data_IF_795770806292
#
_entry.id   IF_795770806292
#
_cell.length_a   1.000
_cell.length_b   1.000
_cell.length_c   1.000
_cell.angle_alpha   90.00
_cell.angle_beta   90.00
_cell.angle_gamma   90.00
#
_symmetry.space_group_name_H-M   'P 1'
#
loop_
_entity.id
_entity.type
_entity.pdbx_description
1 polymer ?
#
# COMPACT_ATOMS: atom_id res chain seq x y z
N UNK A 1 12.94 12.74 -0.42
CA UNK A 1 13.11 11.45 -1.35
C UNK A 1 14.21 11.97 -2.28
N UNK A 2 14.92 13.07 -2.28
CA UNK A 2 15.80 13.08 -3.36
C UNK A 2 17.33 12.58 -2.82
N UNK A 3 17.11 13.33 -1.48
CA UNK A 3 18.49 12.93 -0.52
C UNK A 3 19.30 11.07 -0.41
N UNK A 4 17.52 10.88 -0.07
CA UNK A 4 17.59 9.42 -0.27
C UNK A 4 17.90 8.61 -1.28
N UNK A 5 17.33 9.05 -2.17
CA UNK A 5 17.54 8.20 -3.85
C UNK A 5 19.23 8.83 -4.04
N UNK A 6 19.73 10.02 -3.63
CA UNK A 6 20.98 10.30 -4.52
C UNK A 6 22.12 9.13 -3.20
N UNK A 7 21.89 9.43 -1.99
CA UNK A 7 22.64 8.40 -0.68
C UNK A 7 22.60 6.61 -1.56
N UNK A 8 21.47 6.09 -2.71
CA UNK A 8 21.15 4.95 -2.56
C UNK A 8 22.16 4.70 -3.89
N UNK A 9 22.03 5.63 -4.72
CA UNK A 9 23.51 6.04 -5.80
C UNK A 9 24.48 5.93 -5.36
N UNK A 10 25.09 6.81 -4.64
CA UNK A 10 26.48 6.84 -4.06
C UNK A 10 27.06 5.58 -3.39
N UNK A 11 26.25 5.26 -2.53
CA UNK A 11 26.36 3.59 -2.23
C UNK A 11 26.79 2.48 -3.04
N UNK A 12 25.70 2.87 -4.14
CA UNK A 12 26.12 1.58 -5.24
C UNK A 12 27.38 1.90 -6.08
N UNK A 13 27.69 3.17 -5.79
CA UNK A 13 28.85 3.87 -6.51
C UNK A 13 30.11 3.14 -5.98
N UNK A 14 30.06 3.71 -4.12
CA UNK A 14 31.18 3.19 -3.63
C UNK A 14 31.67 1.68 -3.47
N UNK A 15 30.10 0.86 -3.64
CA UNK A 15 30.16 -0.45 -3.35
C UNK A 15 30.74 -1.25 -5.16
N UNK A 16 30.74 -0.59 -6.09
CA UNK A 16 30.99 -1.21 -7.00
C UNK A 16 32.50 -0.55 -7.44
N UNK A 17 33.21 0.95 -6.75
CA UNK A 17 34.25 0.64 -5.99
C UNK A 17 34.98 0.00 -5.75
N UNK A 18 34.56 -0.36 -4.31
CA UNK A 18 35.14 -1.14 -3.63
C UNK A 18 35.52 -2.66 -3.71
N UNK A 19 34.55 -3.06 -5.11
CA UNK A 19 34.80 -3.99 -4.99
C UNK A 19 35.66 -4.65 -7.25
N UNK A 20 36.32 -3.04 -7.32
CA UNK A 20 36.87 -3.10 -8.34
C UNK A 20 35.89 -3.88 -9.61
N UNK A 21 34.75 -3.34 -9.44
CA UNK A 21 33.74 -3.52 -10.66
C UNK A 21 33.77 -2.60 -11.40
N UNK A 22 33.57 -2.95 -12.80
CA UNK A 22 33.25 -1.89 -13.75
C UNK A 22 31.69 -2.16 -13.99
N UNK A 23 31.23 -0.90 -15.18
CA UNK A 23 30.16 -0.94 -15.47
C UNK A 23 29.61 -2.47 -16.02
N UNK A 24 30.62 -3.27 -16.67
CA UNK A 24 29.67 -4.72 -16.95
C UNK A 24 29.95 -5.41 -15.90
N UNK A 25 31.01 -4.91 -15.45
CA UNK A 25 30.97 -5.99 -13.88
C UNK A 25 29.97 -5.71 -13.03
N UNK A 26 29.51 -4.96 -12.90
CA UNK A 26 28.16 -4.45 -11.86
C UNK A 26 27.35 -5.27 -12.44
N UNK A 27 26.85 -5.03 -13.51
CA UNK A 27 25.51 -5.40 -14.62
C UNK A 27 25.74 -7.25 -14.68
N UNK A 28 26.97 -7.64 -14.79
CA UNK A 28 27.06 -9.35 -14.71
C UNK A 28 27.10 -9.52 -13.13
N UNK A 29 27.80 -8.72 -12.59
CA UNK A 29 27.33 -9.38 -11.20
C UNK A 29 26.07 -9.52 -10.42
N UNK A 30 24.97 -8.47 -11.07
CA UNK A 30 23.67 -8.54 -10.37
C UNK A 30 23.04 -9.33 -11.29
N UNK A 31 23.30 -9.69 -12.65
CA UNK A 31 22.86 -10.80 -13.31
C UNK A 31 22.63 -11.81 -12.98
N UNK A 32 24.04 -12.52 -12.36
CA UNK A 32 24.38 -13.88 -12.10
C UNK A 32 23.99 -13.98 -11.02
N UNK A 33 23.43 -13.26 -10.08
CA UNK A 33 22.94 -13.26 -8.63
C UNK A 33 21.91 -14.53 -9.04
N UNK A 34 21.81 -15.11 -7.32
CA UNK A 34 20.53 -15.65 -7.26
C UNK A 34 19.40 -15.09 -6.78
N UNK A 35 19.64 -13.93 -6.46
CA UNK A 35 18.33 -12.60 -6.09
C UNK A 35 18.09 -12.14 -7.43
N UNK A 36 18.41 -12.07 -8.46
CA UNK A 36 18.14 -11.90 -10.34
C UNK A 36 17.23 -12.63 -10.38
N UNK A 37 17.08 -13.90 -10.13
CA UNK A 37 15.30 -14.29 -10.43
C UNK A 37 14.57 -13.35 -10.36
N UNK A 38 13.47 -12.91 -11.61
CA UNK A 38 12.58 -12.26 -11.34
C UNK A 38 11.70 -12.89 -11.33
N UNK A 39 11.07 -13.83 -12.65
CA UNK A 39 10.32 -14.63 -13.14
C UNK A 39 9.81 -15.95 -12.65
N UNK A 40 8.83 -16.45 -11.75
CA UNK A 40 8.92 -17.74 -11.04
C UNK A 40 7.93 -18.24 -11.85
N UNK A 41 8.05 -18.95 -13.10
CA UNK A 41 6.82 -19.34 -13.59
C UNK A 41 6.66 -21.42 -13.27
N UNK A 42 7.86 -21.94 -12.60
CA UNK A 42 7.77 -23.11 -12.55
C UNK A 42 6.98 -24.04 -11.36
N UNK A 43 6.47 -23.10 -10.43
CA UNK A 43 5.42 -23.59 -9.37
C UNK A 43 4.12 -23.33 -9.27
N UNK A 44 3.11 -23.12 -9.63
CA UNK A 44 1.84 -22.72 -8.99
C UNK A 44 1.32 -22.85 -7.75
N UNK A 45 1.73 -23.21 -7.24
CA UNK A 45 1.71 -23.52 -5.48
C UNK A 45 2.59 -22.57 -4.87
N UNK A 46 3.71 -22.04 -5.34
CA UNK A 46 4.36 -21.24 -4.81
C UNK A 46 3.77 -19.64 -4.55
N UNK A 47 4.02 -18.76 -3.54
CA UNK A 47 3.91 -17.82 -3.21
C UNK A 47 4.34 -16.50 -4.56
N UNK A 48 5.58 -16.73 -4.71
CA UNK A 48 6.20 -16.00 -5.58
C UNK A 48 5.76 -16.21 -7.15
N UNK A 49 4.88 -17.15 -7.62
CA UNK A 49 4.66 -17.74 -8.60
C UNK A 49 4.00 -16.26 -9.45
N UNK A 50 4.28 -15.92 -10.74
CA UNK A 50 4.49 -14.60 -11.50
C UNK A 50 3.11 -14.05 -11.63
N UNK A 51 2.06 -14.86 -11.94
CA UNK A 51 0.85 -14.21 -12.35
C UNK A 51 -0.08 -13.79 -10.82
N UNK A 52 0.08 -14.75 -9.64
CA UNK A 52 -0.03 -14.63 -8.75
C UNK A 52 -0.08 -12.77 -8.50
N UNK A 53 1.69 -12.67 -8.25
CA UNK A 53 2.13 -11.67 -7.79
C UNK A 53 1.54 -9.94 -9.11
N UNK A 54 1.62 -10.72 -9.75
CA UNK A 54 1.36 -9.64 -11.09
C UNK A 54 -0.54 -9.02 -10.63
N UNK A 55 -1.04 -9.91 -10.90
CA UNK A 55 -2.40 -9.52 -10.56
C UNK A 55 -3.04 -9.16 -9.09
N UNK A 56 -1.80 -9.76 -8.34
CA UNK A 56 -2.56 -9.09 -6.65
C UNK A 56 -1.71 -7.36 -7.27
N UNK A 57 -0.52 -7.07 -7.71
CA UNK A 57 0.01 -6.43 -7.62
C UNK A 57 -1.03 -4.91 -8.45
N UNK A 58 -1.42 -5.46 -9.56
CA UNK A 58 -2.35 -4.98 -10.36
C UNK A 58 -3.99 -4.50 -9.40
N UNK A 59 -4.20 -5.38 -8.45
CA UNK A 59 -5.22 -4.65 -7.92
C UNK A 59 -4.87 -3.76 -6.51
N UNK A 60 -3.37 -4.33 -6.10
CA UNK A 60 -2.79 -3.37 -4.98
C UNK A 60 -2.93 -2.16 -5.25
N UNK A 61 -2.19 -1.73 -6.94
CA UNK A 61 -2.06 -0.66 -7.56
C UNK A 61 -3.32 0.16 -7.47
N UNK A 62 -4.81 -0.29 -8.31
CA UNK A 62 -6.19 0.01 -8.34
C UNK A 62 -6.75 0.67 -6.38
N UNK A 63 -6.49 -0.28 -5.70
CA UNK A 63 -6.89 -0.29 -4.15
C UNK A 63 -6.21 1.20 -3.69
N UNK A 64 -4.97 1.27 -3.53
CA UNK A 64 -3.73 1.78 -3.53
C UNK A 64 -4.11 3.28 -3.70
N UNK A 65 -4.03 3.76 -5.43
CA UNK A 65 -4.37 4.86 -5.67
C UNK A 65 -5.85 5.43 -5.76
N UNK A 66 -6.70 4.36 -5.84
CA UNK A 66 -8.02 5.28 -6.56
C UNK A 66 -9.23 4.88 -5.17
N UNK A 67 -8.50 4.35 -4.01
CA UNK A 67 -9.54 4.15 -2.69
C UNK A 67 -8.73 5.12 -1.62
N UNK A 68 -7.51 4.81 -1.64
CA UNK A 68 -6.83 5.63 -0.55
C UNK A 68 -7.33 6.83 -0.46
N UNK A 69 -7.47 7.82 0.86
CA UNK A 69 -7.69 9.50 0.94
C UNK A 69 -6.45 10.00 0.89
N UNK A 70 -5.43 9.64 1.13
CA UNK A 70 -3.96 10.53 0.82
C UNK A 70 -3.84 10.86 -0.08
N UNK A 71 -3.66 9.50 -0.95
CA UNK A 71 -3.72 9.52 -2.75
C UNK A 71 -5.00 9.94 -3.41
N UNK A 72 -6.12 10.16 -3.40
CA UNK A 72 -7.26 10.84 -4.18
C UNK A 72 -7.28 12.27 -3.91
N UNK A 73 -6.73 12.58 -2.10
CA UNK A 73 -6.52 14.46 -2.20
C UNK A 73 -5.64 14.96 -2.36
N UNK A 74 -4.32 14.22 -2.87
CA UNK A 74 -3.30 14.74 -3.88
C UNK A 74 -3.49 14.84 -4.94
N UNK A 75 -4.54 13.87 -6.20
CA UNK A 75 -5.40 13.97 -6.95
C UNK A 75 -5.84 15.04 -7.46
N UNK A 76 -7.17 15.03 -6.64
CA UNK A 76 -7.99 16.28 -6.67
C UNK A 76 -7.80 17.56 -6.38
N UNK A 77 -6.21 17.75 -5.68
CA UNK A 77 -5.77 19.09 -5.36
C UNK A 77 -4.70 19.42 -7.26
N UNK A 78 -4.64 18.53 -8.39
CA UNK A 78 -4.49 18.99 -9.51
C UNK A 78 -5.28 19.87 -9.87
N UNK A 79 -4.80 20.73 -11.05
CA UNK A 79 -5.69 22.16 -11.61
C UNK A 79 -6.26 21.69 -12.50
N UNK A 80 -6.76 20.39 -13.29
CA UNK A 80 -7.66 19.86 -13.83
C UNK A 80 -7.29 18.45 -14.25
N UNK A 81 -8.34 17.79 -15.18
CA UNK A 81 -7.93 15.81 -14.64
C UNK A 81 -7.07 15.80 -15.47
N UNK A 82 -6.44 16.34 -17.01
CA UNK A 82 -5.15 15.77 -17.30
C UNK A 82 -4.23 16.11 -16.76
N UNK A 83 -3.78 17.05 -15.94
CA UNK A 83 -2.72 16.76 -14.96
C UNK A 83 -2.79 16.29 -13.86
N UNK A 84 -3.98 15.75 -13.40
CA UNK A 84 -4.04 14.55 -12.52
C UNK A 84 -3.84 13.22 -13.11
N UNK A 85 -4.19 13.11 -14.38
CA UNK A 85 -3.44 11.60 -15.25
C UNK A 85 -2.03 11.59 -15.17
N UNK A 86 -1.35 12.68 -15.79
CA UNK A 86 -0.26 13.31 -16.12
C UNK A 86 1.06 12.77 -15.11
N UNK A 87 -0.11 13.04 -13.35
CA UNK A 87 1.00 12.87 -12.23
C UNK A 87 0.76 11.50 -11.68
N UNK A 88 -0.51 10.88 -11.94
CA UNK A 88 -0.21 9.55 -11.74
C UNK A 88 0.51 8.54 -12.98
N UNK A 89 0.49 8.82 -14.12
CA UNK A 89 1.28 8.15 -15.03
C UNK A 89 2.21 8.53 -14.46
N UNK A 90 3.23 9.92 -14.29
CA UNK A 90 4.67 10.19 -14.41
C UNK A 90 5.35 9.61 -13.02
N UNK A 91 3.95 9.93 -11.85
CA UNK A 91 4.92 8.32 -10.86
C UNK A 91 4.77 7.69 -10.66
N UNK A 92 3.92 6.79 -11.41
CA UNK A 92 4.00 5.39 -11.70
C UNK A 92 5.39 4.78 -12.00
N UNK A 93 5.67 5.51 -13.25
CA UNK A 93 7.09 5.49 -14.35
C UNK A 93 8.58 5.54 -13.49
N UNK A 94 8.47 6.79 -12.62
CA UNK A 94 9.43 7.27 -11.76
C UNK A 94 9.63 6.21 -10.18
N UNK A 95 8.44 5.78 -10.10
CA UNK A 95 8.48 4.63 -8.93
C UNK A 95 8.96 3.17 -9.39
N UNK A 96 8.74 3.32 -10.80
CA UNK A 96 9.39 2.06 -11.45
C UNK A 96 10.77 1.83 -11.59
N UNK A 97 11.24 3.12 -11.65
CA UNK A 97 12.87 3.50 -12.04
C UNK A 97 13.68 3.27 -10.70
N UNK A 98 12.64 3.63 -10.12
CA UNK A 98 13.05 4.25 -8.09
C UNK A 98 13.47 2.68 -7.76
N UNK A 99 12.37 2.12 -7.85
CA UNK A 99 12.14 0.40 -7.42
C UNK A 99 13.16 -0.35 -7.96
N UNK A 100 13.42 -0.41 -9.39
CA UNK A 100 14.49 -0.93 -9.68
C UNK A 100 16.25 -0.55 -9.33
N UNK A 101 16.22 0.54 -8.72
CA UNK A 101 17.47 1.13 -8.24
C UNK A 101 17.64 0.37 -6.36
N UNK A 102 16.65 0.47 -6.07
CA UNK A 102 16.66 0.13 -4.45
C UNK A 102 17.17 -1.33 -4.69
N UNK A 103 16.01 -2.40 -5.80
CA UNK A 103 16.44 -3.81 -5.81
C UNK A 103 17.94 -3.59 -6.57
N UNK A 104 18.63 -3.05 -6.88
CA UNK A 104 19.86 -2.84 -8.08
C UNK A 104 20.93 -3.28 -6.33
N UNK A 105 20.53 -2.29 -5.94
CA UNK A 105 21.14 -2.01 -4.27
C UNK A 105 21.22 -2.93 -3.49
N UNK A 106 20.29 -3.86 -3.47
CA UNK A 106 19.89 -4.68 -2.43
C UNK A 106 20.48 -5.92 -3.01
N UNK A 107 20.96 -6.10 -4.12
CA UNK A 107 22.07 -7.50 -4.51
C UNK A 107 22.96 -7.08 -4.61
N UNK A 108 23.48 -5.79 -4.73
CA UNK A 108 25.16 -5.39 -4.13
C UNK A 108 25.14 -5.10 -2.41
N UNK A 109 24.41 -4.58 -1.61
CA UNK A 109 24.77 -5.38 -0.21
C UNK A 109 25.08 -6.36 -0.02
N UNK A 110 23.88 -8.03 -0.42
CA UNK A 110 24.73 -8.86 -0.05
C UNK A 110 26.11 -9.35 -0.28
N UNK A 111 26.08 -8.89 -1.73
CA UNK A 111 27.77 -8.95 -2.37
C UNK A 111 28.36 -8.65 -1.44
N UNK A 112 28.40 -7.60 -1.20
CA UNK A 112 29.25 -6.43 -0.72
C UNK A 112 29.98 -7.33 0.60
N UNK A 113 28.45 -7.52 1.72
CA UNK A 113 28.80 -8.36 2.92
C UNK A 113 29.03 -9.68 2.86
N UNK A 114 29.23 -10.45 1.73
CA UNK A 114 30.05 -11.62 1.61
C UNK A 114 30.91 -11.69 1.44
N UNK A 115 31.43 -10.60 0.95
CA UNK A 115 33.22 -10.41 0.02
C UNK A 115 33.78 -9.92 1.65
N UNK A 116 33.01 -8.69 2.33
CA UNK A 116 33.69 -8.50 3.18
C UNK A 116 33.85 -9.49 4.58
N UNK A 117 33.12 -10.29 4.25
CA UNK A 117 32.97 -10.66 5.38
C UNK A 117 32.33 -10.44 6.63
N UNK A 118 31.43 -9.62 6.75
CA UNK A 118 30.17 -8.74 7.43
C UNK A 118 29.01 -9.44 7.21
N UNK A 119 29.24 -10.25 8.75
CA UNK A 119 27.53 -10.87 9.37
C UNK A 119 26.60 -9.93 8.41
N UNK A 120 25.13 -10.65 8.45
CA UNK A 120 24.12 -10.24 7.94
C UNK A 120 23.00 -9.90 9.02
N UNK A 121 22.17 -8.43 9.29
CA UNK A 121 21.30 -8.34 10.10
C UNK A 121 20.35 -9.66 10.32
N UNK A 122 19.59 -9.66 11.58
CA UNK A 122 18.78 -10.66 11.54
C UNK A 122 17.45 -10.07 10.65
N UNK A 123 17.10 -8.86 10.37
CA UNK A 123 16.25 -8.23 9.96
C UNK A 123 16.79 -7.77 8.39
N UNK A 124 16.52 -8.10 7.09
CA UNK A 124 16.76 -7.77 5.78
C UNK A 124 16.80 -6.48 6.13
N UNK A 125 15.79 -6.18 6.29
CA UNK A 125 15.56 -4.31 6.21
C UNK A 125 16.46 -3.31 7.00
N UNK A 126 17.48 -3.85 7.98
CA UNK A 126 18.26 -3.19 8.04
C UNK A 126 20.06 -3.29 8.07
N UNK A 127 19.65 -3.87 6.60
CA UNK A 127 21.02 -4.16 5.65
C UNK A 127 21.68 -2.61 5.44
N UNK A 128 20.72 -2.30 4.71
CA UNK A 128 21.12 -0.91 4.23
C UNK A 128 21.96 0.28 4.77
N UNK A 129 20.41 0.73 6.10
CA UNK A 129 20.76 1.16 7.16
C UNK A 129 22.11 1.04 7.88
N UNK A 130 22.38 -0.32 8.41
CA UNK A 130 24.21 -1.27 8.70
C UNK A 130 25.38 -0.42 7.64
N UNK A 131 25.13 -0.81 6.83
CA UNK A 131 26.37 -0.36 5.79
C UNK A 131 26.20 1.06 5.41
N UNK A 132 25.23 1.52 5.63
CA UNK A 132 25.03 3.58 5.15
C UNK A 132 25.67 4.17 6.31
N UNK A 133 25.11 3.68 7.43
CA UNK A 133 25.85 4.35 8.70
C UNK A 133 27.32 3.75 8.68
N UNK A 134 27.63 2.55 8.74
CA UNK A 134 28.69 1.72 9.64
C UNK A 134 29.80 2.94 8.35
N UNK A 135 31.36 2.74 9.10
CA UNK A 135 31.97 3.49 8.29
C UNK A 135 32.84 2.37 7.71
N UNK A 136 32.01 2.04 6.78
CA UNK A 136 32.36 1.52 5.71
C UNK A 136 32.59 2.44 4.14
N UNK A 137 31.97 3.26 4.34
CA UNK A 137 31.79 4.58 2.88
C UNK A 137 31.72 5.72 3.51
N UNK A 138 32.35 6.89 2.61
CA UNK A 138 32.38 8.53 3.16
C UNK A 138 31.05 9.13 3.69
N UNK A 139 31.23 9.35 5.18
CA UNK A 139 30.24 9.82 5.69
C UNK A 139 29.31 10.55 5.43
N UNK A 140 29.72 11.22 4.67
CA UNK A 140 28.56 12.36 3.48
C UNK A 140 27.06 10.47 2.76
N UNK A 141 27.62 9.51 2.61
CA UNK A 141 26.33 8.50 2.28
C UNK A 141 25.21 8.79 3.74
N UNK A 142 26.11 7.95 4.78
CA UNK A 142 25.54 8.21 5.89
C UNK A 142 24.25 9.33 6.12
N UNK A 143 25.35 10.41 6.51
CA UNK A 143 24.27 11.66 6.45
C UNK A 143 22.90 11.95 5.33
N UNK A 144 23.40 11.31 4.25
CA UNK A 144 22.38 11.74 3.21
C UNK A 144 21.26 10.90 3.71
N UNK A 145 21.39 9.25 3.52
CA UNK A 145 20.73 8.40 4.37
C UNK A 145 19.45 9.10 5.14
N UNK A 146 20.82 8.96 6.22
CA UNK A 146 19.68 9.60 7.57
C UNK A 146 18.75 10.31 7.11
N UNK A 147 19.32 11.78 6.58
CA UNK A 147 18.41 13.12 6.69
C UNK A 147 17.33 12.41 5.41
N UNK A 148 17.78 11.96 4.57
CA UNK A 148 16.76 11.88 3.39
C UNK A 148 15.49 10.72 3.90
N UNK A 149 16.08 9.56 4.57
CA UNK A 149 15.19 8.79 5.73
C UNK A 149 13.82 9.70 6.23
N UNK A 150 14.72 10.25 7.39
CA UNK A 150 13.64 11.53 8.39
C UNK A 150 12.75 12.16 7.53
N UNK A 151 13.22 12.87 6.47
CA UNK A 151 12.32 13.57 5.69
C UNK A 151 11.31 12.57 4.79
N UNK A 152 11.55 11.51 4.26
CA UNK A 152 10.72 10.81 3.73
C UNK A 152 9.76 10.15 4.58
N UNK A 153 10.07 9.60 5.88
CA UNK A 153 9.29 9.38 7.25
C UNK A 153 8.50 10.69 7.30
N UNK A 154 8.96 12.11 8.06
CA UNK A 154 7.97 13.20 8.40
C UNK A 154 7.28 13.45 7.50
N UNK A 155 7.29 13.63 6.01
CA UNK A 155 6.29 13.68 4.52
C UNK A 155 5.10 12.65 4.26
N UNK A 156 5.65 11.09 4.60
CA UNK A 156 4.18 9.94 4.45
C UNK A 156 3.71 10.10 6.02
N UNK A 157 4.18 10.75 6.92
CA UNK A 157 3.37 10.32 8.52
C UNK A 157 2.57 11.29 8.39
N UNK A 158 3.10 12.73 8.00
CA UNK A 158 2.23 14.04 8.01
C UNK A 158 1.02 14.21 6.91
N UNK A 159 1.60 13.09 5.73
CA UNK A 159 0.05 12.99 4.86
C UNK A 159 -1.18 12.28 5.12
N UNK A 160 -0.29 11.16 5.52
CA UNK A 160 -1.35 10.02 6.12
C UNK A 160 -2.19 10.30 7.61
N UNK A 161 -1.54 11.40 8.63
CA UNK A 161 -2.47 11.89 9.63
C UNK A 161 -2.68 13.11 9.35
N UNK A 162 -2.88 13.79 8.46
CA UNK A 162 -3.34 14.72 7.61
C UNK A 162 -5.24 14.34 6.82
N UNK A 163 -5.18 13.12 6.50
CA UNK A 163 -6.26 12.28 5.58
C UNK A 163 -7.28 11.74 6.49
N UNK A 164 -6.44 11.04 7.95
CA UNK A 164 -7.31 10.32 9.10
C UNK A 164 -7.86 11.43 9.43
N UNK A 165 -6.74 12.91 10.18
CA UNK A 165 -7.76 13.86 10.21
C UNK A 165 -8.79 14.54 9.61
N UNK A 166 -8.91 14.99 8.44
CA UNK A 166 -9.84 15.13 7.50
C UNK A 166 -10.94 14.16 7.62
N UNK A 167 -10.85 12.81 7.11
CA UNK A 167 -11.92 11.69 7.18
C UNK A 167 -12.69 11.68 8.51
N UNK A 168 -11.71 11.67 9.74
CA UNK A 168 -12.70 11.43 10.91
C UNK A 168 -13.34 12.47 11.06
N UNK A 169 -13.18 14.00 10.95
CA UNK A 169 -13.72 15.09 11.29
C UNK A 169 -14.70 15.47 10.49
N UNK A 170 -14.73 15.57 8.56
CA UNK A 170 -15.51 15.25 8.19
C UNK A 170 -16.96 14.07 8.13
N UNK A 171 -16.28 13.18 7.81
CA UNK A 171 -16.94 11.68 7.16
C UNK A 171 -17.66 11.00 8.70
N UNK A 172 -16.98 11.04 9.68
CA UNK A 172 -17.69 10.65 10.99
C UNK A 172 -18.68 11.32 11.89
N UNK A 173 -17.58 13.02 12.31
CA UNK A 173 -17.97 13.52 13.04
C UNK A 173 -19.05 14.61 12.42
N UNK A 174 -18.95 15.05 11.09
CA UNK A 174 -19.77 16.01 10.29
C UNK A 174 -19.93 17.41 11.06
N UNK A 175 -18.43 17.72 11.61
CA UNK A 175 -18.16 19.03 11.83
C UNK A 175 -18.01 19.93 11.41
N UNK A 176 -18.11 19.92 9.80
CA UNK A 176 -18.48 21.32 9.13
C UNK A 176 -19.11 22.04 9.29
N UNK A 177 -20.60 21.51 10.10
CA UNK A 177 -22.39 21.68 10.32
C UNK A 177 -22.02 22.90 11.26
N UNK A 178 -20.84 22.79 12.15
CA UNK A 178 -20.92 23.87 13.66
C UNK A 178 -20.46 24.68 13.25
N UNK A 179 -19.79 25.19 12.27
CA UNK A 179 -18.72 27.04 11.63
C UNK A 179 -17.55 26.64 12.03
N UNK A 180 -16.67 27.90 12.08
CA UNK A 180 -15.30 27.90 11.12
C UNK A 180 -14.42 27.67 12.68
N UNK A 181 -15.08 27.92 13.34
CA UNK A 181 -14.33 28.16 14.88
C UNK A 181 -14.19 26.98 15.82
N UNK A 182 -15.44 26.54 15.69
CA UNK A 182 -15.49 24.74 16.27
C UNK A 182 -15.12 23.90 15.44
N UNK A 183 -15.06 23.64 14.22
CA UNK A 183 -14.71 23.14 13.08
C UNK A 183 -12.80 23.03 13.17
N UNK A 184 -12.21 24.49 13.53
CA UNK A 184 -10.71 24.23 13.51
C UNK A 184 -10.34 23.63 15.13
N UNK A 185 -11.42 24.35 15.95
CA UNK A 185 -10.88 23.30 17.57
C UNK A 185 -10.99 21.60 17.72
N UNK A 186 -12.14 21.65 17.02
CA UNK A 186 -12.33 19.89 16.88
C UNK A 186 -11.39 19.27 15.58
N UNK A 187 -10.61 19.55 14.80
CA UNK A 187 -9.48 19.28 13.71
C UNK A 187 -8.60 19.06 14.52
N UNK A 188 -7.81 20.61 15.41
CA UNK A 188 -6.88 19.84 16.14
C UNK A 188 -6.71 18.80 17.44
N UNK A 189 -7.55 19.39 17.90
CA UNK A 189 -8.27 17.63 18.74
C UNK A 189 -8.05 16.08 17.93
N UNK A 190 -8.75 16.12 17.05
CA UNK A 190 -8.80 14.81 15.95
C UNK A 190 -6.90 14.65 15.70
N UNK A 191 -6.70 15.71 15.43
CA UNK A 191 -5.24 15.70 14.54
C UNK A 191 -4.32 14.78 15.87
N UNK A 192 -4.69 15.27 16.61
CA UNK A 192 -3.71 15.38 18.61
C UNK A 192 -4.20 13.38 18.70
N UNK A 193 -5.50 13.70 18.40
CA UNK A 193 -5.87 11.81 18.63
C UNK A 193 -5.09 11.08 17.79
N UNK A 194 -5.70 11.04 16.59
CA UNK A 194 -4.97 10.25 15.26
C UNK A 194 -3.32 10.73 15.34
N UNK A 195 -2.42 11.04 16.02
CA UNK A 195 -1.14 11.34 16.20
C UNK A 195 -1.09 10.12 17.25
N UNK A 196 -1.56 10.30 18.34
CA UNK A 196 -1.38 9.41 19.50
C UNK A 196 -1.60 7.86 18.87
N UNK A 197 -2.99 7.91 17.95
CA UNK A 197 -3.31 6.20 17.48
C UNK A 197 -2.50 5.51 16.71
N UNK A 198 -1.44 6.70 15.87
CA UNK A 198 -0.60 6.47 14.59
C UNK A 198 0.61 5.78 15.55
N UNK A 199 0.78 6.57 16.47
CA UNK A 199 2.28 6.37 17.38
C UNK A 199 2.14 5.03 17.90
N UNK A 200 1.06 4.41 18.35
CA UNK A 200 0.30 3.38 19.12
C UNK A 200 0.68 2.03 18.35
N UNK A 201 0.01 2.56 17.06
CA UNK A 201 -0.38 1.63 15.62
C UNK A 201 1.32 1.15 15.25
N UNK A 202 2.24 2.09 15.54
CA UNK A 202 3.58 1.75 15.18
C UNK A 202 4.39 1.16 16.09
N UNK A 203 4.35 1.66 17.18
CA UNK A 203 4.54 0.98 18.35
C UNK A 203 4.32 -0.58 18.87
N UNK A 204 3.28 -0.89 18.38
CA UNK A 204 2.69 -2.39 18.48
C UNK A 204 3.20 -3.22 17.38
N UNK A 205 3.49 -2.64 15.99
CA UNK A 205 3.39 -3.11 14.15
C UNK A 205 5.12 -3.74 15.09
N UNK A 206 5.76 -2.64 15.54
CA UNK A 206 7.28 -3.42 15.99
C UNK A 206 7.72 -4.13 16.44
N UNK A 207 6.57 -4.42 17.41
CA UNK A 207 6.63 -5.50 18.86
C UNK A 207 6.05 -6.65 18.11
N UNK A 208 5.27 -6.76 17.25
CA UNK A 208 4.58 -8.13 16.88
C UNK A 208 5.41 -8.30 15.04
N UNK A 209 5.97 -7.29 14.70
CA UNK A 209 6.46 -7.73 13.53
C UNK A 209 8.15 -8.40 13.29
N UNK A 210 8.09 -9.69 12.97
CA UNK A 210 9.16 -10.45 12.81
C UNK A 210 9.71 -10.77 11.32
N UNK A 211 8.93 -10.11 10.38
CA UNK A 211 9.05 -10.36 9.11
C UNK A 211 9.49 -9.20 8.23
N UNK A 212 9.62 -9.07 7.21
CA UNK A 212 9.96 -7.87 6.06
C UNK A 212 8.78 -6.99 6.37
N UNK A 213 9.19 -5.89 6.28
CA UNK A 213 8.03 -4.58 6.89
C UNK A 213 7.22 -4.51 5.35
N UNK A 214 7.82 -4.74 4.33
CA UNK A 214 6.93 -4.99 3.06
C UNK A 214 6.26 -5.95 3.00
N UNK A 215 6.38 -7.13 3.53
CA UNK A 215 5.58 -8.49 3.37
C UNK A 215 4.41 -8.01 4.19
N UNK A 216 4.85 -7.08 5.62
CA UNK A 216 3.70 -7.40 6.85
C UNK A 216 2.89 -6.01 5.92
N UNK A 217 3.20 -5.07 5.28
CA UNK A 217 2.16 -4.09 4.91
C UNK A 217 1.29 -4.95 3.43
N UNK A 218 1.80 -5.47 2.86
CA UNK A 218 1.07 -5.75 1.50
C UNK A 218 0.02 -6.85 2.21
N UNK A 219 0.12 -7.77 3.28
CA UNK A 219 -0.65 -8.55 4.14
C UNK A 219 -1.51 -7.78 4.51
N UNK A 220 -0.96 -6.90 5.08
CA UNK A 220 -2.15 -6.05 5.98
C UNK A 220 -3.13 -5.24 5.19
N UNK A 221 -2.38 -4.71 3.87
CA UNK A 221 -3.25 -4.26 2.93
C UNK A 221 -4.18 -5.19 2.18
N UNK A 222 -3.80 -6.46 2.27
CA UNK A 222 -4.85 -7.42 1.32
C UNK A 222 -5.89 -7.38 2.52
N UNK A 223 -6.03 -7.44 3.68
CA UNK A 223 -7.14 -7.35 4.41
C UNK A 223 -8.12 -6.45 4.84
N UNK A 224 -7.34 -4.72 4.49
CA UNK A 224 -7.88 -3.99 4.76
C UNK A 224 -8.42 -3.35 3.70
N UNK A 225 -7.48 -3.68 2.60
CA UNK A 225 -8.48 -2.56 1.34
C UNK A 225 -9.33 -3.89 0.33
N UNK A 226 -8.99 -5.14 0.86
CA UNK A 226 -10.33 -6.15 0.13
C UNK A 226 -11.54 -5.41 0.54
N UNK A 227 -12.39 -5.38 1.58
CA UNK A 227 -13.25 -5.27 1.68
C UNK A 227 -14.18 -3.47 1.51
N UNK A 228 -12.84 -2.92 0.89
CA UNK A 228 -13.05 -1.20 0.46
C UNK A 228 -13.01 -1.46 -0.72
N UNK A 229 -12.33 -2.54 -1.93
CA UNK A 229 -12.34 -2.82 -2.78
C UNK A 229 -13.47 -3.42 -3.16
N UNK A 230 -14.26 -4.65 -2.80
CA UNK A 230 -15.51 -5.11 -2.73
C UNK A 230 -16.63 -4.44 -2.68
N UNK A 231 -16.37 -3.42 -1.63
CA UNK A 231 -17.55 -2.52 -1.50
C UNK A 231 -17.55 -1.60 -2.87
N UNK A 232 -16.62 -0.63 -3.50
CA UNK A 232 -16.68 -0.06 -4.51
C UNK A 232 -16.69 -1.13 -5.59
N UNK A 233 -16.06 -2.06 -6.22
CA UNK A 233 -16.84 -2.65 -7.21
C UNK A 233 -18.15 -3.05 -7.13
N UNK A 234 -19.13 -3.44 -5.83
CA UNK A 234 -20.36 -3.43 -5.85
C UNK A 234 -21.02 -2.61 -6.38
N UNK A 235 -20.56 -0.76 -5.86
CA UNK A 235 -21.66 0.41 -5.83
C UNK A 235 -21.41 0.82 -7.27
N UNK A 236 -19.90 0.48 -8.15
CA UNK A 236 -19.75 0.58 -9.46
C UNK A 236 -20.40 -0.53 -10.09
N UNK A 237 -20.39 -1.90 -10.22
CA UNK A 237 -20.44 -2.81 -11.51
C UNK A 237 -22.31 -2.89 -11.19
N UNK A 238 -22.72 -2.38 -10.17
CA UNK A 238 -24.44 -2.97 -9.29
C UNK A 238 -25.16 -1.87 -9.42
N UNK A 239 -26.42 -1.71 -9.70
CA UNK A 239 -27.42 -0.39 -9.00
C UNK A 239 -28.44 -0.65 -8.32
N UNK A 240 -27.91 -1.86 -7.63
CA UNK A 240 -28.72 -2.44 -6.38
C UNK A 240 -28.43 -2.08 -4.78
N UNK A 241 -29.12 -1.89 -4.28
CA UNK A 241 -28.92 -1.37 -2.98
C UNK A 241 -29.18 -2.23 -2.63
N UNK A 242 -28.20 -2.04 -1.08
CA UNK A 242 -28.12 -2.95 -0.02
C UNK A 242 -28.59 -2.33 1.79
N UNK A 243 -28.99 -3.34 2.47
CA UNK A 243 -29.80 -2.67 3.72
C UNK A 243 -27.93 -2.37 4.59
N UNK A 244 -27.69 -0.84 4.74
CA UNK A 244 -26.51 -0.18 5.23
C UNK A 244 -26.27 -1.27 6.15
N UNK A 245 -27.54 -1.74 7.74
CA UNK A 245 -27.05 -2.45 8.94
C UNK A 245 -26.01 -3.51 8.78
N UNK A 246 -26.13 -4.26 7.57
CA UNK A 246 -25.70 -5.16 7.31
C UNK A 246 -23.97 -5.41 6.89
N UNK A 247 -23.82 -3.89 6.28
CA UNK A 247 -22.37 -3.81 5.33
C UNK A 247 -21.10 -4.02 6.52
N UNK A 248 -21.12 -3.53 7.18
CA UNK A 248 -20.37 -3.39 8.52
C UNK A 248 -19.68 -5.10 8.69
N UNK A 249 -20.83 -5.68 9.17
CA UNK A 249 -20.92 -6.83 9.40
C UNK A 249 -20.10 -7.75 7.81
N UNK A 250 -20.62 -7.46 6.65
CA UNK A 250 -19.86 -8.20 5.28
C UNK A 250 -18.13 -7.98 5.52
N UNK A 251 -17.88 -6.38 5.55
CA UNK A 251 -16.60 -5.85 5.75
C UNK A 251 -15.68 -6.42 6.74
N UNK A 252 -16.33 -6.72 8.17
CA UNK A 252 -15.61 -7.54 9.10
C UNK A 252 -15.62 -8.89 8.68
N UNK A 253 -17.19 -9.56 8.80
CA UNK A 253 -16.64 -11.34 8.28
C UNK A 253 -16.01 -11.30 7.02
N UNK A 254 -15.55 -10.87 6.02
CA UNK A 254 -14.79 -11.08 4.60
C UNK A 254 -13.34 -11.10 4.91
N UNK A 255 -12.66 -10.14 5.83
CA UNK A 255 -11.45 -10.79 6.46
C UNK A 255 -11.10 -11.53 7.15
N UNK A 256 -11.98 -12.10 8.23
CA UNK A 256 -12.01 -13.07 9.20
C UNK A 256 -11.84 -14.43 8.01
N UNK A 257 -12.73 -14.76 7.29
CA UNK A 257 -13.36 -15.61 6.42
C UNK A 257 -11.81 -15.90 5.68
N UNK A 258 -10.79 -15.04 5.00
CA UNK A 258 -9.45 -14.41 4.34
C UNK A 258 -8.54 -15.13 5.25
N UNK A 259 -8.32 -14.56 6.24
CA UNK A 259 -7.65 -15.58 7.53
C UNK A 259 -8.09 -16.69 7.51
N UNK A 260 -9.06 -17.28 8.06
CA UNK A 260 -9.51 -18.77 8.33
C UNK A 260 -8.67 -19.16 6.93
N UNK A 261 -9.02 -19.03 5.34
CA UNK A 261 -8.57 -19.86 4.02
C UNK A 261 -6.87 -19.43 4.19
N UNK A 262 -6.50 -18.60 4.29
CA UNK A 262 -4.83 -18.29 4.44
C UNK A 262 -4.11 -19.31 5.18
N UNK A 263 -4.93 -19.45 6.30
CA UNK A 263 -4.10 -20.39 7.31
C UNK A 263 -4.22 -21.81 6.89
N UNK A 264 -5.43 -21.73 6.28
CA UNK A 264 -5.56 -23.53 5.65
C UNK A 264 -5.27 -23.61 4.22
N UNK A 265 -4.82 -22.88 3.32
CA UNK A 265 -5.00 -22.87 2.01
C UNK A 265 -4.11 -24.29 1.50
N UNK A 266 -2.93 -23.89 2.24
CA UNK A 266 -2.18 -25.25 2.22
C UNK A 266 -2.42 -26.63 2.27
N UNK A 267 -3.16 -26.81 3.16
CA UNK A 267 -4.28 -28.23 3.45
C UNK A 267 -5.29 -28.30 2.73
N UNK A 268 -6.26 -27.31 2.64
CA UNK A 268 -7.47 -27.42 1.77
C UNK A 268 -7.17 -27.52 0.09
N UNK A 269 -5.84 -26.89 -0.37
CA UNK A 269 -5.83 -26.53 -1.54
C UNK A 269 -4.60 -27.41 -2.33
N UNK A 270 -3.87 -28.29 -1.47
CA UNK A 270 -2.95 -29.35 -2.03
C UNK A 270 -1.90 -28.21 -2.28
N UNK A 271 -1.54 -28.06 -1.20
CA UNK A 271 -0.24 -27.02 -1.58
C UNK A 271 0.01 -25.81 -1.32
N UNK A 272 -1.21 -25.03 -2.28
CA UNK A 272 -1.42 -23.93 -2.98
C UNK A 272 -1.33 -23.07 -1.82
N UNK A 273 -0.35 -22.31 -1.50
CA UNK A 273 0.02 -21.45 -0.94
C UNK A 273 -0.13 -19.46 -1.22
N UNK A 274 -1.54 -18.78 -0.77
CA UNK A 274 -2.32 -17.82 -0.50
C UNK A 274 -1.28 -16.86 0.06
N UNK A 275 -1.24 -16.08 -1.20
CA UNK A 275 0.20 -14.46 -1.22
C UNK A 275 -1.04 -13.79 -1.15
N UNK A 276 -0.41 -12.20 -1.70
CA UNK A 276 -1.05 -11.16 -1.40
C UNK A 276 -2.33 -10.87 -2.71
N UNK A 277 -2.56 -12.00 -4.01
CA UNK A 277 -3.51 -12.15 -4.27
C UNK A 277 -4.98 -12.75 -3.26
N UNK A 278 -4.62 -12.82 -1.68
CA UNK A 278 -5.91 -12.66 -0.97
C UNK A 278 -6.40 -11.35 -0.99
N UNK A 279 -5.89 -9.67 -1.24
CA UNK A 279 -7.08 -8.87 -1.70
C UNK A 279 -7.89 -9.22 -2.59
N UNK A 280 -7.66 -9.58 -3.41
CA UNK A 280 -8.65 -10.17 -4.58
C UNK A 280 -9.96 -11.08 -3.87
N UNK A 281 -9.73 -12.10 -3.31
CA UNK A 281 -10.36 -13.23 -2.47
C UNK A 281 -10.93 -12.53 -1.78
N UNK A 282 -10.66 -11.18 -0.94
CA UNK A 282 -11.28 -10.59 0.13
C UNK A 282 -12.40 -9.69 -0.21
N UNK A 283 -11.97 -9.10 -1.54
CA UNK A 283 -13.08 -8.07 -2.06
C UNK A 283 -14.06 -8.83 -2.82
N UNK A 284 -13.44 -10.28 -3.75
CA UNK A 284 -15.12 -11.13 -3.80
C UNK A 284 -16.04 -11.50 -2.81
N UNK A 285 -15.09 -11.90 -1.73
CA UNK A 285 -16.38 -12.22 -0.50
C UNK A 285 -16.84 -10.85 -0.14
N UNK A 286 -16.54 -9.97 0.15
CA UNK A 286 -17.15 -8.79 0.66
C UNK A 286 -17.95 -8.79 -1.27
N UNK A 287 -17.98 -8.68 -1.84
CA UNK A 287 -18.68 -8.44 -3.06
C UNK A 287 -20.28 -9.43 -3.05
N UNK A 288 -20.08 -10.67 -3.16
CA UNK A 288 -20.32 -11.66 -2.75
C UNK A 288 -21.77 -11.65 -1.21
N UNK A 289 -20.91 -11.37 -0.60
CA UNK A 289 -21.47 -11.17 0.86
C UNK A 289 -22.37 -9.96 0.47
N UNK A 290 -22.21 -8.61 -0.14
CA UNK A 290 -23.20 -7.55 -0.42
C UNK A 290 -24.29 -8.30 -1.10
N UNK A 291 -24.33 -9.21 -2.22
CA UNK A 291 -25.14 -9.67 -3.09
C UNK A 291 -25.90 -10.24 -2.11
N UNK A 292 -25.96 -10.82 -0.85
CA UNK A 292 -26.68 -11.73 0.12
C UNK A 292 -28.01 -10.87 0.62
N UNK A 293 -27.89 -9.17 0.48
CA UNK A 293 -28.36 -8.40 1.54
C UNK A 293 -29.14 -7.34 0.64
N UNK A 294 -28.88 -7.80 -0.36
CA UNK A 294 -29.50 -6.69 -1.56
C UNK A 294 -31.73 -6.32 -1.29
N UNK A 295 -31.65 -5.01 -0.94
CA UNK A 295 -33.07 -4.81 -0.74
C UNK A 295 -33.53 -5.31 -2.16
N UNK A 296 -34.92 -5.83 -2.04
CA UNK A 296 -36.10 -6.23 -3.25
C UNK A 296 -36.24 -4.54 -3.38
N UNK A 297 -36.56 -4.31 -4.55
CA UNK A 297 -37.21 -2.85 -5.49
C UNK A 297 -38.54 -3.29 -5.40
N UNK A 298 -39.03 -2.94 -4.11
CA UNK A 298 -41.07 -2.71 -4.28
C UNK A 298 -41.23 -2.34 -5.49
N UNK A 299 -41.47 -2.61 -6.92
CA UNK A 299 -42.53 -2.51 -8.04
C UNK A 299 -43.65 -1.21 -8.03
N UNK A 300 -43.58 -0.76 -6.95
CA UNK A 300 -44.81 0.13 -6.03
C UNK A 300 -44.51 1.90 -6.66
N UNK A 301 -43.33 2.41 -7.01
CA UNK A 301 -43.14 3.99 -7.27
C UNK A 301 -43.15 4.38 -8.41
N UNK A 302 -43.42 3.79 -9.77
CA UNK A 302 -43.64 4.10 -11.06
C UNK A 302 -45.29 4.88 -11.47
N UNK A 303 -46.33 4.71 -10.38
CA UNK A 303 -47.42 5.31 -10.61
C UNK A 303 -47.72 6.68 -10.28
N UNK A 304 -46.43 7.46 -9.97
CA UNK A 304 -46.98 8.53 -8.91
C UNK A 304 -46.54 9.92 -9.88
N UNK A 305 -45.70 9.47 -10.72
CA UNK A 305 -45.23 10.95 -11.23
C UNK A 305 -45.26 11.02 -12.84
N UNK A 306 -46.71 10.57 -13.21
CA UNK A 306 -47.46 11.29 -14.14
C UNK A 306 -48.38 11.82 -14.16
N UNK A 307 -48.88 11.67 -12.59
CA UNK A 307 -50.46 12.36 -12.13
C UNK A 307 -50.39 13.86 -11.63
N UNK A 308 -49.32 14.34 -12.00
CA UNK A 308 -48.94 15.88 -11.21
C UNK A 308 -48.40 16.92 -12.43
N UNK A 309 -48.20 16.27 -13.39
CA UNK A 309 -48.10 16.86 -14.68
C UNK A 309 -49.11 17.95 -15.40
N UNK A 310 -50.32 17.18 -14.70
CA UNK A 310 -51.91 17.38 -15.63
C UNK A 310 -52.19 18.64 -14.76
N UNK A 311 -51.98 19.29 -14.25
CA UNK A 311 -52.76 20.50 -13.43
C UNK A 311 -52.56 21.54 -12.84
N UNK A 312 -51.65 22.21 -13.82
CA UNK A 312 -51.38 23.74 -14.19
C UNK A 312 -51.89 24.04 -15.26
N UNK A 313 -52.72 24.73 -15.87
CA UNK A 313 -53.19 25.49 -16.80
C UNK A 313 -53.78 26.45 -17.02
#
# INVERSE_FOLDING_TARGET
TFCLVVSVVLCIYYIASSLHLSFSGLVSTISDSDFSKTFFFDDVNDKRYFFKQFLAGVFTVIAMNGLDQDMMQRNLSCKNFRDSQKNMITSGISQFFVILLFLMLGVLLYTFTAQQGIGNPEKSDELFPMIATGNYFPGIVGILFIIGLIASAYSAAGSALTALTTSFTVDILHAQIKGEAALSKIRKQVHIGMAIVMGAVIFVFNLLNNTSVIDAIYTLASYTYGPILGLFAFGIFTKKQVYDKYIPLVAIASPILCYILQRNSEAWLNGYQISYELLIINALFTFLGLCLFIKRQDKETSYTTHTTKQKVK
#
